data_IF_246413719488
#
_entry.id   IF_246413719488
#
_cell.length_a   1.000
_cell.length_b   1.000
_cell.length_c   1.000
_cell.angle_alpha   90.00
_cell.angle_beta   90.00
_cell.angle_gamma   90.00
#
_symmetry.space_group_name_H-M   'P 1'
#
loop_
_entity.id
_entity.type
_entity.pdbx_description
1 polymer ?
#
# COMPACT_ATOMS: atom_id res chain seq x y z
N UNK A 1 -18.21 6.44 28.74
CA UNK A 1 -17.48 6.80 27.63
C UNK A 1 -17.30 5.37 27.06
N UNK A 2 -17.66 5.56 26.00
CA UNK A 2 -17.56 4.55 24.63
C UNK A 2 -16.28 3.76 24.56
N UNK A 3 -16.15 2.36 24.80
CA UNK A 3 -15.37 1.55 24.76
C UNK A 3 -13.89 1.60 23.66
N UNK A 4 -13.42 2.56 23.66
CA UNK A 4 -12.78 2.71 22.32
C UNK A 4 -11.92 1.47 21.62
N UNK A 5 -12.39 1.07 20.01
CA UNK A 5 -11.87 -0.31 19.73
C UNK A 5 -10.03 0.33 19.68
N UNK A 6 -9.57 -1.05 20.33
CA UNK A 6 -7.70 -0.53 20.50
C UNK A 6 -7.19 -1.80 19.37
N UNK A 7 -7.04 -1.82 18.43
CA UNK A 7 -6.91 -2.89 17.32
C UNK A 7 -6.46 -2.23 16.04
N UNK A 8 -5.64 -2.77 14.76
CA UNK A 8 -5.56 -2.71 13.55
C UNK A 8 -6.48 -2.91 12.96
N UNK A 9 -7.68 -2.32 12.15
CA UNK A 9 -8.46 -2.65 11.44
C UNK A 9 -7.69 -2.53 9.76
N UNK A 10 -7.89 -3.56 9.68
CA UNK A 10 -7.44 -3.76 7.55
C UNK A 10 -8.71 -3.32 6.69
N UNK A 11 -8.73 -2.14 5.67
CA UNK A 11 -9.73 -2.10 4.48
C UNK A 11 -9.14 -2.25 3.42
N UNK A 12 -9.98 -3.69 3.44
CA UNK A 12 -9.50 -4.30 1.89
C UNK A 12 -10.08 -3.98 1.12
N UNK A 13 -10.46 -3.25 -0.06
CA UNK A 13 -11.49 -2.95 -1.29
C UNK A 13 -10.95 -4.00 -2.10
N UNK A 14 -11.97 -4.71 -2.72
CA UNK A 14 -12.04 -5.55 -4.37
C UNK A 14 -13.11 -5.03 -4.78
N UNK A 15 -12.75 -4.07 -6.09
CA UNK A 15 -11.32 -4.56 -6.58
C UNK A 15 -10.70 -3.83 -6.44
N UNK A 16 -9.30 -3.81 -6.30
CA UNK A 16 -8.19 -2.65 -6.70
C UNK A 16 -8.13 -1.59 -7.26
N UNK A 17 -7.81 -0.60 -6.74
CA UNK A 17 -8.73 0.59 -7.25
C UNK A 17 -6.97 0.99 -8.13
N UNK A 18 -6.48 1.17 -9.22
CA UNK A 18 -5.77 1.69 -9.85
C UNK A 18 -5.45 3.36 -9.19
N UNK A 19 -4.34 3.69 -9.41
CA UNK A 19 -3.88 5.18 -8.92
C UNK A 19 -2.82 5.57 -10.45
N UNK A 20 -3.35 6.97 -10.83
CA UNK A 20 -2.56 7.08 -11.41
C UNK A 20 -1.61 8.15 -10.99
N UNK A 21 -0.07 7.74 -11.45
CA UNK A 21 0.96 8.92 -10.36
C UNK A 21 0.52 10.16 -10.63
N UNK A 22 1.47 10.90 -9.34
CA UNK A 22 1.07 12.12 -9.30
C UNK A 22 -0.61 12.73 -9.18
N UNK A 23 -1.00 12.27 -9.15
CA UNK A 23 -2.41 12.75 -9.32
C UNK A 23 -3.00 12.51 -7.43
N UNK A 24 -3.81 13.61 -7.16
CA UNK A 24 -3.83 12.99 -5.22
C UNK A 24 -5.29 12.87 -5.35
N UNK A 25 -5.07 11.48 -4.52
CA UNK A 25 -6.10 10.73 -3.97
C UNK A 25 -6.51 11.01 -2.42
N UNK A 26 -7.46 11.00 -1.85
CA UNK A 26 -8.15 10.91 -0.60
C UNK A 26 -9.09 10.17 -0.09
N UNK A 27 -8.91 9.20 0.98
CA UNK A 27 -9.78 8.51 1.77
C UNK A 27 -10.98 9.41 2.36
N UNK A 28 -11.76 9.50 2.16
CA UNK A 28 -13.30 9.80 2.51
C UNK A 28 -13.73 8.57 3.73
N UNK A 29 -13.49 9.05 5.21
CA UNK A 29 -14.18 7.96 6.09
C UNK A 29 -15.49 8.77 6.25
N UNK A 30 -16.85 8.17 6.12
CA UNK A 30 -18.14 8.38 6.29
C UNK A 30 -19.00 7.31 7.45
N UNK A 31 -18.93 7.98 8.78
CA UNK A 31 -19.42 7.32 9.54
C UNK A 31 -20.91 7.75 9.68
N UNK A 32 -21.74 6.30 8.81
CA UNK A 32 -23.12 5.86 8.97
C UNK A 32 -23.94 6.11 9.63
N UNK A 33 -23.60 5.55 11.00
CA UNK A 33 -23.83 5.50 13.10
C UNK A 33 -22.96 5.31 13.84
N UNK A 34 -23.37 5.73 14.97
CA UNK A 34 -22.79 5.48 15.99
C UNK A 34 -22.29 6.89 16.39
N UNK A 35 -21.12 6.76 17.22
CA UNK A 35 -20.40 7.69 18.18
C UNK A 35 -19.41 8.66 17.36
N UNK A 36 -18.55 9.42 17.65
CA UNK A 36 -17.85 10.30 16.77
C UNK A 36 -16.41 9.17 16.66
N UNK A 37 -15.83 8.89 15.70
CA UNK A 37 -14.17 8.55 15.39
C UNK A 37 -13.32 9.67 14.82
N UNK A 38 -12.24 8.75 15.33
CA UNK A 38 -11.17 9.70 15.20
C UNK A 38 -9.96 8.71 14.22
N UNK A 39 -9.49 9.31 13.12
CA UNK A 39 -8.54 8.41 12.20
C UNK A 39 -6.90 9.04 12.95
N UNK A 40 -6.52 7.95 13.49
CA UNK A 40 -4.97 8.54 14.13
C UNK A 40 -4.08 7.33 13.01
N UNK A 41 -3.21 8.38 12.28
CA UNK A 41 -1.69 8.54 11.90
C UNK A 41 -0.67 8.37 12.34
N UNK A 42 -0.53 7.74 13.22
CA UNK A 42 1.13 7.75 14.17
C UNK A 42 1.92 6.96 14.40
N UNK A 43 2.44 6.29 12.85
CA UNK A 43 3.27 5.35 13.10
C UNK A 43 4.17 6.19 11.77
N UNK A 44 5.73 6.73 12.49
CA UNK A 44 6.96 6.96 11.17
C UNK A 44 6.49 7.46 10.62
N UNK A 45 6.76 8.65 10.32
CA UNK A 45 7.34 9.39 9.35
C UNK A 45 8.22 9.27 8.70
N UNK A 46 7.90 8.85 7.24
CA UNK A 46 9.24 8.35 6.46
C UNK A 46 9.40 9.11 5.64
N UNK A 47 8.89 10.57 5.09
CA UNK A 47 9.14 11.88 4.76
C UNK A 47 8.74 11.09 3.43
N UNK A 48 7.61 10.53 2.84
CA UNK A 48 7.68 9.76 1.21
C UNK A 48 7.60 11.75 0.33
N UNK A 49 7.77 11.60 -0.59
CA UNK A 49 7.55 13.05 -1.14
C UNK A 49 5.87 12.82 -1.74
N UNK A 50 5.06 14.22 -1.14
CA UNK A 50 4.07 13.80 -1.55
C UNK A 50 3.08 12.92 -0.13
N UNK A 51 3.74 12.32 0.62
CA UNK A 51 2.72 11.76 1.70
C UNK A 51 2.31 12.58 2.85
N UNK A 52 2.60 13.98 2.97
CA UNK A 52 1.93 15.18 4.07
C UNK A 52 0.46 14.86 3.56
N UNK A 53 -0.16 14.66 4.81
CA UNK A 53 -1.11 14.51 5.24
C UNK A 53 -1.74 15.87 5.12
N UNK A 54 -3.13 16.09 4.51
CA UNK A 54 -4.67 17.13 4.55
C UNK A 54 -5.49 16.73 5.17
N UNK A 55 -4.91 17.96 6.45
CA UNK A 55 -5.94 18.35 7.44
C UNK A 55 -7.30 19.49 7.01
N UNK A 56 -8.84 19.47 7.35
CA UNK A 56 -8.99 20.63 6.93
C UNK A 56 -8.53 21.57 5.93
N UNK A 57 -8.31 20.67 4.70
CA UNK A 57 -7.69 21.48 3.13
C UNK A 57 -6.35 21.56 3.30
N UNK A 58 -5.92 21.27 4.60
CA UNK A 58 -4.29 22.45 4.17
C UNK A 58 -3.36 21.46 4.58
N UNK A 59 -2.14 20.97 3.87
CA UNK A 59 -1.22 20.33 4.13
C UNK A 59 -0.89 20.29 5.61
N UNK A 60 -0.87 19.49 6.70
CA UNK A 60 0.07 18.96 7.68
C UNK A 60 1.28 18.41 7.72
N UNK A 61 2.31 19.11 7.85
CA UNK A 61 4.11 18.89 8.04
C UNK A 61 3.86 17.48 9.14
N UNK A 62 2.60 17.91 10.16
CA UNK A 62 3.12 16.72 11.54
C UNK A 62 2.64 14.73 11.24
N UNK A 63 2.00 15.14 10.06
CA UNK A 63 1.03 14.06 9.26
C UNK A 63 1.99 13.54 8.12
N UNK A 64 2.38 12.08 8.12
CA UNK A 64 3.43 11.23 6.68
C UNK A 64 2.06 9.80 6.68
N UNK A 65 1.09 10.49 5.80
CA UNK A 65 0.25 8.98 5.41
C UNK A 65 0.42 8.57 3.65
N UNK A 66 1.64 8.25 3.54
CA UNK A 66 2.36 7.54 2.33
C UNK A 66 1.36 5.98 2.45
N UNK A 67 1.34 5.93 1.30
CA UNK A 67 1.06 4.52 0.94
C UNK A 67 2.17 4.12 -0.07
N UNK A 68 2.31 2.64 0.36
CA UNK A 68 3.06 1.75 -0.79
C UNK A 68 2.29 0.93 -1.90
N UNK A 69 2.24 2.11 -3.07
CA UNK A 69 2.10 1.13 -4.01
C UNK A 69 2.54 0.11 -4.43
N UNK A 70 1.43 -0.49 -4.47
CA UNK A 70 1.29 -2.07 -4.85
C UNK A 70 3.00 -2.48 -5.39
N UNK A 71 3.94 -3.31 -4.93
CA UNK A 71 4.69 -3.93 -5.52
C UNK A 71 4.41 -4.57 -6.90
N UNK A 72 4.54 -3.97 -8.15
CA UNK A 72 4.42 -4.41 -9.37
C UNK A 72 5.33 -5.32 -8.86
N UNK A 73 5.40 -6.67 -8.58
CA UNK A 73 6.76 -7.79 -8.47
C UNK A 73 5.95 -8.09 -9.71
N UNK A 74 6.75 -8.04 -10.33
CA UNK A 74 7.17 -8.27 -11.98
C UNK A 74 7.21 -10.10 -11.91
N UNK A 75 6.06 -10.33 -12.10
CA UNK A 75 5.45 -12.32 -12.39
C UNK A 75 7.41 -12.58 -12.53
N UNK A 76 7.73 -13.63 -11.66
CA UNK A 76 9.13 -14.21 -12.17
C UNK A 76 9.24 -14.95 -13.63
N UNK A 77 9.70 -14.27 -14.28
CA UNK A 77 9.62 -14.63 -16.01
C UNK A 77 9.90 -16.34 -16.10
N UNK A 78 8.86 -16.90 -16.04
CA UNK A 78 8.33 -18.36 -16.36
C UNK A 78 9.55 -18.79 -17.85
N UNK A 79 9.63 -17.75 -18.73
CA UNK A 79 10.68 -18.17 -19.65
C UNK A 79 12.02 -18.07 -19.11
N UNK A 80 12.80 -17.41 -18.20
CA UNK A 80 13.93 -17.39 -17.18
C UNK A 80 14.00 -19.06 -16.72
N UNK A 81 13.07 -19.29 -16.02
CA UNK A 81 13.07 -20.61 -15.24
C UNK A 81 13.14 -21.35 -15.99
N UNK A 82 12.58 -21.49 -17.34
CA UNK A 82 12.61 -22.48 -18.35
C UNK A 82 14.03 -22.53 -19.12
N UNK A 83 14.65 -21.14 -19.24
CA UNK A 83 15.82 -21.30 -19.83
C UNK A 83 16.93 -22.36 -18.61
N UNK A 84 16.51 -21.76 -17.44
CA UNK A 84 17.59 -22.46 -16.77
C UNK A 84 17.46 -23.58 -16.53
N UNK A 85 16.34 -24.38 -16.31
CA UNK A 85 15.86 -25.62 -16.74
C UNK A 85 16.90 -26.69 -17.77
N UNK A 86 16.45 -25.84 -18.54
CA UNK A 86 17.12 -26.18 -20.09
C UNK A 86 18.52 -26.49 -20.40
N UNK A 87 18.82 -25.31 -19.64
CA UNK A 87 20.36 -25.33 -19.36
C UNK A 87 21.12 -26.11 -18.56
N UNK A 88 20.38 -26.29 -17.21
CA UNK A 88 20.80 -27.14 -16.43
C UNK A 88 20.74 -29.34 -16.92
N UNK A 89 19.59 -29.13 -17.76
CA UNK A 89 19.33 -30.57 -18.21
C UNK A 89 20.78 -30.29 -19.80
N UNK A 90 20.95 -29.46 -20.28
CA UNK A 90 22.06 -29.27 -21.49
C UNK A 90 23.84 -29.45 -20.74
N UNK A 91 23.54 -29.25 -19.74
CA UNK A 91 24.82 -29.56 -18.99
C UNK A 91 25.01 -30.58 -18.53
N UNK A 92 24.41 -30.86 -17.98
CA UNK A 92 23.97 -32.44 -17.52
C UNK A 92 24.69 -33.99 -18.81
N UNK A 93 23.75 -33.50 -19.95
CA UNK A 93 24.33 -34.34 -20.76
C UNK A 93 25.32 -34.09 -21.64
N UNK A 94 26.38 -32.92 -21.34
CA UNK A 94 27.66 -32.82 -21.75
C UNK A 94 28.69 -33.24 -21.18
N UNK A 95 28.24 -33.44 -19.50
CA UNK A 95 29.25 -34.88 -19.31
C UNK A 95 28.53 -36.15 -19.16
#
# INVERSE_FOLDING_TARGET
MADGFTGTADFLFAPEIAVTPEVMYYFEFRVTAGDFWCVDAMEHVYNYPRGTAIVMGRPDPSGDVWFREGIVIPEPSTGAFLLIGLAAIALRRRK
#
